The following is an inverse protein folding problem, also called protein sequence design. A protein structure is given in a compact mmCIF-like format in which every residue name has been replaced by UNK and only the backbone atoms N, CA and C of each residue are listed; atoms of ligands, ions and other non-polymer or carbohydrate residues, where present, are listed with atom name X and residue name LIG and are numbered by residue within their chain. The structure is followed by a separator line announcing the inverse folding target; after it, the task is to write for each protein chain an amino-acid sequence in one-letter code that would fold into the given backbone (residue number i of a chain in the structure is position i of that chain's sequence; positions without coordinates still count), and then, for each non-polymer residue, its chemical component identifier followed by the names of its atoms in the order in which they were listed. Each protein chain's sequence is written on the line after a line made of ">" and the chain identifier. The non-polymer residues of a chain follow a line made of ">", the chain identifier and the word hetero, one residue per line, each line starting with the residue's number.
data_IF_417232545557
#
_entry.id   IF_417232545557
#
_cell.length_a   1.000
_cell.length_b   1.000
_cell.length_c   1.000
_cell.angle_alpha   90.00
_cell.angle_beta   90.00
_cell.angle_gamma   90.00
#
_symmetry.space_group_name_H-M   'P 1'
#
loop_
_entity.id
_entity.type
_entity.pdbx_description
1 polymer ?
#
# COMPACT_ATOMS: atom_id res chain seq x y z
N UNK A 1 7.40 -0.63 1.01
CA UNK A 1 7.75 0.31 2.19
C UNK A 1 8.45 -0.61 3.28
N UNK A 2 7.54 -1.69 3.72
CA UNK A 2 8.55 -2.67 4.30
C UNK A 2 9.20 -3.56 3.52
N UNK A 3 9.46 -4.47 2.17
CA UNK A 3 10.27 -4.64 1.64
C UNK A 3 11.76 -3.83 1.35
N UNK A 4 11.78 -2.70 1.50
CA UNK A 4 12.21 -1.54 1.20
C UNK A 4 13.16 -1.19 3.04
N UNK A 5 12.39 -1.51 3.81
CA UNK A 5 13.08 -1.33 5.05
C UNK A 5 13.33 -2.40 5.43
N UNK A 6 13.32 -3.96 5.73
CA UNK A 6 14.11 -5.10 5.35
C UNK A 6 15.16 -4.94 4.32
N UNK A 7 15.11 -4.37 3.43
CA UNK A 7 16.63 -4.43 2.63
C UNK A 7 17.67 -3.28 3.32
N UNK A 8 17.41 -2.57 3.93
CA UNK A 8 18.30 -1.35 4.41
C UNK A 8 18.28 -1.36 5.94
N UNK A 9 17.96 -2.99 6.31
CA UNK A 9 17.80 -2.99 7.87
C UNK A 9 19.50 -2.97 7.96
N UNK A 10 20.41 -3.47 7.46
CA UNK A 10 22.06 -3.55 7.62
C UNK A 10 22.36 -2.27 7.47
N UNK A 11 21.86 -1.06 6.04
CA UNK A 11 22.59 0.23 6.19
C UNK A 11 22.42 1.45 7.45
N UNK A 12 23.73 1.67 7.90
CA UNK A 12 23.50 2.29 8.86
C UNK A 12 23.33 4.15 8.47
N UNK A 13 22.69 5.04 9.43
CA UNK A 13 22.39 5.77 9.32
C UNK A 13 20.48 5.49 8.74
N UNK A 14 19.96 4.79 8.45
CA UNK A 14 18.95 4.40 7.20
C UNK A 14 17.39 4.62 8.39
N UNK A 15 16.56 5.62 7.85
CA UNK A 15 15.20 5.69 8.40
C UNK A 15 14.16 4.91 7.95
N UNK A 16 13.70 4.22 8.52
CA UNK A 16 12.59 3.61 8.16
C UNK A 16 11.49 4.38 8.48
N UNK A 17 10.65 4.31 6.75
CA UNK A 17 9.64 4.92 6.25
C UNK A 17 8.62 4.07 6.06
N UNK A 18 6.93 4.59 6.66
CA UNK A 18 5.64 3.69 6.53
C UNK A 18 4.96 4.79 6.35
N UNK A 19 3.05 5.00 5.97
CA UNK A 19 2.42 5.07 5.76
C UNK A 19 1.08 4.65 6.24
N UNK A 20 -0.10 5.51 6.30
CA UNK A 20 -1.06 5.27 6.50
C UNK A 20 -1.86 5.03 5.60
N UNK A 21 -2.06 3.53 5.02
CA UNK A 21 -2.40 3.09 3.91
C UNK A 21 -3.97 3.20 4.21
N UNK A 22 -4.81 3.36 5.48
CA UNK A 22 -6.03 3.87 5.24
C UNK A 22 -6.06 5.30 5.28
N UNK A 23 -5.86 6.31 5.61
CA UNK A 23 -6.07 7.71 5.61
C UNK A 23 -5.70 7.95 3.76
N UNK A 24 -4.85 6.84 2.80
CA UNK A 24 -4.76 7.55 1.94
C UNK A 24 -5.49 6.68 0.93
N UNK A 25 -5.90 5.64 1.44
CA UNK A 25 -7.42 4.78 0.66
C UNK A 25 -8.56 5.64 1.06
N UNK A 26 -8.67 6.31 2.10
CA UNK A 26 -9.59 7.10 2.55
C UNK A 26 -9.81 8.18 1.63
N UNK A 27 -8.94 8.87 1.35
CA UNK A 27 -8.14 10.05 0.86
C UNK A 27 -8.29 9.85 -0.77
N UNK A 28 -7.89 9.01 -1.25
CA UNK A 28 -8.47 7.96 -3.24
C UNK A 28 -9.60 7.76 -2.96
N UNK A 29 -10.41 7.52 -2.03
CA UNK A 29 -11.81 6.72 -2.30
C UNK A 29 -12.62 8.19 -2.11
N UNK A 30 -11.97 9.47 -1.67
CA UNK A 30 -12.92 10.71 -1.48
C UNK A 30 -12.46 11.73 -2.94
N UNK A 31 -11.06 11.46 -3.38
CA UNK A 31 -10.47 11.83 -4.53
C UNK A 31 -10.55 10.94 -5.92
N UNK A 32 -12.25 11.52 -5.91
CA UNK A 32 -12.52 10.73 -7.09
C UNK A 32 -12.22 11.39 -8.28
N UNK A 33 -10.49 11.33 -8.88
CA UNK A 33 -10.11 12.01 -9.86
C UNK A 33 -10.64 11.39 -11.16
N UNK A 34 -12.08 11.61 -11.36
CA UNK A 34 -12.49 11.18 -12.60
C UNK A 34 -12.26 12.43 -13.58
N UNK A 35 -11.45 12.47 -14.57
CA UNK A 35 -11.15 13.35 -15.19
C UNK A 35 -11.17 13.26 -16.52
N UNK A 36 -12.51 13.19 -17.62
CA UNK A 36 -13.14 13.72 -18.62
C UNK A 36 -12.27 13.41 -19.35
N UNK A 37 -13.31 13.09 -20.96
CA UNK A 37 -13.28 12.80 -21.76
C UNK A 37 -12.32 13.71 -22.89
N UNK A 38 -11.02 13.70 -23.47
CA UNK A 38 -10.67 14.20 -24.16
C UNK A 38 -11.22 14.84 -25.48
N UNK A 39 -11.76 15.57 -25.97
CA UNK A 39 -12.18 15.88 -27.30
C UNK A 39 -11.48 16.54 -28.47
N UNK A 40 -9.90 16.56 -28.08
CA UNK A 40 -9.17 17.43 -28.86
C UNK A 40 -7.94 17.14 -28.59
N UNK A 41 -6.43 16.62 -29.38
CA UNK A 41 -5.74 16.17 -29.71
C UNK A 41 -4.21 16.85 -28.87
N UNK A 42 -4.73 18.11 -28.97
CA UNK A 42 -3.41 19.13 -27.90
C UNK A 42 -3.63 18.66 -26.42
N UNK A 43 -5.35 18.40 -25.74
CA UNK A 43 -5.34 18.70 -24.66
C UNK A 43 -4.56 17.34 -23.25
N UNK A 44 -4.00 17.38 -22.16
CA UNK A 44 -3.29 17.23 -21.47
C UNK A 44 -3.87 15.64 -20.95
N UNK A 45 -4.00 14.72 -20.75
CA UNK A 45 -4.58 13.78 -19.52
C UNK A 45 -4.20 14.04 -17.90
N UNK A 46 -5.19 13.76 -17.21
CA UNK A 46 -5.29 14.03 -16.08
C UNK A 46 -4.08 13.64 -15.45
N UNK A 47 -3.04 14.36 -14.92
CA UNK A 47 -2.33 13.83 -13.83
C UNK A 47 -2.94 13.71 -12.45
N UNK A 48 -3.80 12.19 -11.86
CA UNK A 48 -3.49 11.97 -10.85
C UNK A 48 -2.70 10.69 -10.92
N UNK A 49 -1.24 10.30 -11.70
CA UNK A 49 -0.38 9.68 -10.74
C UNK A 49 0.21 9.77 -9.59
N UNK A 50 -0.98 8.87 -9.22
CA UNK A 50 -0.43 8.55 -7.62
C UNK A 50 1.09 9.12 -7.38
N UNK A 51 1.29 10.33 -7.05
CA UNK A 51 2.67 10.17 -6.55
C UNK A 51 3.22 9.53 -5.54
N UNK A 52 3.90 8.47 -6.13
CA UNK A 52 4.72 7.52 -5.19
C UNK A 52 5.25 7.48 -4.09
N UNK A 53 5.17 8.77 -3.55
CA UNK A 53 5.79 9.02 -2.38
C UNK A 53 4.69 10.38 -1.52
N UNK A 54 3.43 10.22 -1.73
CA UNK A 54 2.27 11.07 -1.16
C UNK A 54 2.02 10.14 0.19
N UNK A 55 2.18 10.93 0.95
CA UNK A 55 1.85 10.44 2.82
C UNK A 55 3.22 9.59 2.98
N UNK A 56 4.25 9.26 2.85
CA UNK A 56 5.28 8.51 3.20
C UNK A 56 5.83 9.20 4.84
N UNK A 57 5.73 8.93 5.76
CA UNK A 57 6.15 9.38 6.83
C UNK A 57 7.50 8.48 7.74
N UNK A 58 8.00 9.33 7.94
CA UNK A 58 9.55 8.28 9.04
C UNK A 58 9.00 7.58 10.51
N UNK A 59 8.89 6.71 10.41
CA UNK A 59 8.44 5.97 11.84
C UNK A 59 9.21 6.65 13.12
N UNK A 60 8.57 6.88 14.15
CA UNK A 60 9.26 6.94 15.33
C UNK A 60 10.03 5.84 16.01
N UNK A 61 11.25 5.28 15.98
CA UNK A 61 11.64 4.04 16.55
C UNK A 61 11.61 4.24 18.47
N UNK A 62 11.00 2.82 18.20
CA UNK A 62 11.09 2.23 19.58
C UNK A 62 12.63 2.26 20.06
N UNK A 63 13.33 1.43 19.20
CA UNK A 63 14.07 0.75 19.55
C UNK A 63 15.68 0.75 18.43
N UNK A 64 16.17 2.29 18.16
CA UNK A 64 17.34 2.62 17.39
C UNK A 64 18.70 2.04 17.97
N UNK A 65 19.34 1.83 16.36
CA UNK A 65 20.59 1.27 16.47
C UNK A 65 21.64 2.39 16.93
N UNK A 66 22.54 1.92 17.39
CA UNK A 66 24.02 2.86 17.88
C UNK A 66 24.30 3.53 16.42
N UNK A 67 24.34 2.86 15.45
CA UNK A 67 25.00 3.20 14.00
C UNK A 67 23.50 4.73 13.41
N UNK A 68 22.59 4.50 13.95
CA UNK A 68 21.44 5.16 13.21
C UNK A 68 20.39 4.81 12.47
N UNK A 69 20.46 3.21 12.51
CA UNK A 69 19.43 2.87 11.79
C UNK A 69 18.34 2.74 12.83
N UNK A 70 16.85 3.22 12.01
CA UNK A 70 15.81 3.05 12.88
C UNK A 70 15.04 1.89 12.91
N UNK A 71 15.29 1.37 11.76
CA UNK A 71 14.46 -0.34 11.58
C UNK A 71 14.67 -1.63 12.43
N UNK A 72 13.43 -1.82 12.74
CA UNK A 72 13.84 -3.51 13.49
C UNK A 72 13.39 -4.59 12.49
N UNK A 73 14.48 -5.29 12.24
CA UNK A 73 14.11 -6.68 11.25
C UNK A 73 12.92 -7.26 11.78
N UNK A 74 12.62 -7.75 12.87
CA UNK A 74 11.72 -8.73 13.72
C UNK A 74 10.21 -7.92 13.82
N UNK A 75 10.50 -6.40 14.28
CA UNK A 75 9.15 -5.77 13.71
C UNK A 75 8.39 -5.74 12.50
N UNK A 76 9.64 -5.53 11.40
CA UNK A 76 9.38 -5.83 9.92
C UNK A 76 9.22 -6.78 9.18
N UNK A 77 9.65 -7.91 9.34
CA UNK A 77 9.26 -9.48 9.19
C UNK A 77 7.87 -9.82 9.90
N UNK A 78 7.54 -9.57 10.85
CA UNK A 78 5.85 -9.51 11.12
C UNK A 78 5.07 -8.88 10.72
N UNK A 79 5.20 -7.57 10.44
CA UNK A 79 4.28 -6.52 9.41
C UNK A 79 4.40 -7.16 8.00
N UNK A 80 5.51 -7.78 7.70
CA UNK A 80 5.19 -7.95 6.15
C UNK A 80 4.64 -9.73 6.30
N UNK A 81 4.76 -10.74 7.28
CA UNK A 81 3.99 -12.02 7.48
C UNK A 81 2.61 -11.84 7.51
N UNK A 82 1.77 -11.16 8.39
CA UNK A 82 0.57 -10.20 8.41
C UNK A 82 -0.22 -9.57 7.23
N UNK A 83 0.58 -8.62 6.16
CA UNK A 83 0.17 -8.09 4.76
C UNK A 83 0.23 -9.33 4.21
N UNK A 84 1.16 -10.22 4.01
CA UNK A 84 1.13 -11.10 3.18
C UNK A 84 -0.29 -12.30 3.75
N UNK A 85 -0.48 -12.52 4.90
CA UNK A 85 -1.57 -13.53 5.26
C UNK A 85 -2.81 -12.88 5.17
N UNK A 86 -2.66 -11.16 4.90
CA UNK A 86 -4.25 -10.35 5.18
C UNK A 86 -4.69 -10.26 3.47
N UNK A 87 -3.52 -10.57 2.19
CA UNK A 87 -3.84 -10.28 0.75
C UNK A 87 -4.05 -11.76 0.38
N UNK A 88 -3.51 -12.69 1.12
CA UNK A 88 -4.24 -14.25 0.83
C UNK A 88 -5.68 -14.13 1.15
N UNK A 89 -6.00 -14.06 2.41
CA UNK A 89 -7.49 -13.60 3.11
C UNK A 89 -8.36 -13.28 2.13
N UNK A 90 -7.76 -11.79 1.22
CA UNK A 90 -8.38 -10.86 0.53
C UNK A 90 -9.23 -11.55 -0.60
N UNK A 91 -7.95 -12.27 -1.09
CA UNK A 91 -8.21 -12.75 -2.29
C UNK A 91 -9.16 -14.65 -2.46
N UNK A 92 -9.05 -14.74 -0.89
CA UNK A 92 -10.06 -15.89 -0.71
C UNK A 92 -11.70 -15.61 -0.21
N UNK A 93 -11.49 -14.27 0.08
CA UNK A 93 -12.79 -13.59 0.14
C UNK A 93 -13.70 -13.23 -1.32
N UNK A 94 -12.85 -12.54 -2.50
CA UNK A 94 -12.84 -12.19 -3.55
C UNK A 94 -13.52 -13.70 -4.49
N UNK A 95 -12.98 -14.41 -4.69
CA UNK A 95 -12.97 -15.56 -5.11
C UNK A 95 -13.89 -16.06 -4.53
N UNK A 96 -14.69 -16.48 -3.07
CA UNK A 96 -15.72 -16.98 -2.53
C UNK A 96 -16.88 -15.99 -3.16
N UNK A 97 -17.04 -14.43 -3.32
CA UNK A 97 -17.70 -13.79 -3.96
C UNK A 97 -18.18 -13.96 -5.31
N UNK A 98 -17.34 -13.85 -6.11
CA UNK A 98 -17.68 -14.28 -7.50
C UNK A 98 -17.88 -15.61 -7.84
N UNK A 99 -18.02 -17.11 -7.21
CA UNK A 99 -18.67 -17.66 -6.89
C UNK A 99 -19.94 -18.22 -6.90
N UNK A 100 -20.31 -17.36 -5.54
CA UNK A 100 -21.46 -16.98 -5.28
C UNK A 100 -22.15 -15.94 -6.03
N UNK A 101 -21.78 -14.73 -6.99
CA UNK A 101 -22.19 -14.23 -8.01
C UNK A 101 -22.81 -15.47 -9.30
N UNK A 102 -22.07 -16.20 -9.73
CA UNK A 102 -21.47 -17.09 -10.45
C UNK A 102 -22.86 -18.17 -10.48
N UNK A 103 -22.60 -18.74 -9.23
CA UNK A 103 -24.15 -19.39 -8.74
C UNK A 103 -25.36 -18.74 -8.46
N UNK A 104 -25.51 -17.88 -8.13
CA UNK A 104 -26.61 -17.17 -8.02
C UNK A 104 -27.18 -17.01 -9.54
N UNK A 105 -26.35 -16.44 -10.35
CA UNK A 105 -26.47 -16.11 -12.31
C UNK A 105 -26.92 -17.57 -12.74
N UNK A 106 -26.22 -18.49 -12.44
CA UNK A 106 -26.73 -19.71 -12.60
C UNK A 106 -28.24 -20.20 -12.08
N UNK A 107 -28.10 -19.85 -11.09
CA UNK A 107 -30.13 -20.93 -10.41
C UNK A 107 -29.73 -21.72 -9.78
N UNK A 108 -28.30 -22.02 -9.01
CA UNK A 108 -27.99 -23.48 -8.23
C UNK A 108 -27.93 -22.53 -6.94
#
# INVERSE_FOLDING_TARGET
>A
MLANNIANADTPGYQSRDMDFKALLMQAKSDQGVNLKRTNSRHFSTANAMETGAGLQYRTPMQPSVDGNTVDLQMEQAEYAENALAFQTSFTFLNRKFTGLMKAIKGE
#
